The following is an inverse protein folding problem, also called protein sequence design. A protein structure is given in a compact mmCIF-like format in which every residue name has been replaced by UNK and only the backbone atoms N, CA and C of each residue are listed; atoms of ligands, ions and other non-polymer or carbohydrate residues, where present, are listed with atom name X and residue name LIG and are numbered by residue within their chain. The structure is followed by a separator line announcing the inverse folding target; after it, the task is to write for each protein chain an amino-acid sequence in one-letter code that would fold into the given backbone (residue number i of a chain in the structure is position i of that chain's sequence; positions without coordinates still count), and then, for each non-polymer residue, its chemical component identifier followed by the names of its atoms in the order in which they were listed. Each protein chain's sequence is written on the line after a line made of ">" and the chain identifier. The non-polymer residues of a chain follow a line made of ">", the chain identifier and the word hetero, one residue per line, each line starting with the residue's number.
data_IF_304710502927
#
_entry.id   IF_304710502927
#
_cell.length_a   1.000
_cell.length_b   1.000
_cell.length_c   1.000
_cell.angle_alpha   90.00
_cell.angle_beta   90.00
_cell.angle_gamma   90.00
#
_symmetry.space_group_name_H-M   'P 1'
#
loop_
_entity.id
_entity.type
_entity.pdbx_description
1 polymer ?
#
# COMPACT_ATOMS: atom_id res chain seq x y z
N UNK A 1 23.36 -27.24 56.68
CA UNK A 1 22.79 -27.71 55.23
C UNK A 1 21.48 -27.31 55.00
N UNK A 2 20.60 -27.23 55.98
CA UNK A 2 18.90 -26.83 55.92
C UNK A 2 18.86 -25.51 55.79
N UNK A 3 19.69 -24.48 56.19
CA UNK A 3 19.68 -23.23 55.76
C UNK A 3 20.21 -22.96 53.94
N UNK A 4 21.10 -23.64 54.02
CA UNK A 4 21.68 -23.77 52.43
C UNK A 4 20.69 -24.21 51.46
N UNK A 5 19.52 -25.51 51.79
CA UNK A 5 18.33 -25.89 50.99
C UNK A 5 17.32 -24.69 51.08
N UNK A 6 16.88 -24.62 51.74
CA UNK A 6 16.14 -23.20 52.18
C UNK A 6 16.51 -22.34 50.75
N UNK A 7 17.44 -21.43 50.84
CA UNK A 7 17.77 -20.58 50.51
C UNK A 7 17.81 -20.88 48.58
N UNK A 8 18.55 -22.17 48.13
CA UNK A 8 18.50 -22.10 47.16
C UNK A 8 17.09 -22.71 46.38
N UNK A 9 15.99 -23.94 47.48
CA UNK A 9 14.69 -23.27 46.62
C UNK A 9 13.92 -21.97 46.52
N UNK A 10 14.33 -21.27 47.42
CA UNK A 10 13.42 -20.26 47.36
C UNK A 10 14.24 -19.33 46.23
N UNK A 11 15.71 -19.61 45.79
CA UNK A 11 16.50 -18.79 45.30
C UNK A 11 16.05 -19.48 43.27
N UNK A 12 15.62 -20.81 43.44
CA UNK A 12 14.90 -21.33 42.31
C UNK A 12 13.75 -21.18 42.08
N UNK A 13 12.80 -20.48 42.81
CA UNK A 13 11.26 -20.13 42.88
C UNK A 13 10.95 -18.71 42.15
N UNK A 14 12.16 -17.99 43.17
CA UNK A 14 11.89 -16.42 43.09
C UNK A 14 12.54 -15.74 41.40
N UNK A 15 13.83 -16.28 41.47
CA UNK A 15 14.73 -16.15 39.87
C UNK A 15 13.86 -16.03 38.95
N UNK A 16 13.24 -17.59 38.48
CA UNK A 16 12.31 -17.47 37.26
C UNK A 16 11.15 -16.66 37.71
N UNK A 17 10.76 -16.07 38.13
CA UNK A 17 9.40 -15.46 38.68
C UNK A 17 10.01 -13.69 37.97
N UNK A 18 11.23 -13.48 38.64
CA UNK A 18 11.38 -12.07 38.21
C UNK A 18 11.79 -11.86 36.91
N UNK A 19 12.31 -12.68 36.38
CA UNK A 19 12.34 -13.10 35.07
C UNK A 19 11.16 -13.08 34.22
N UNK A 20 10.27 -13.63 34.31
CA UNK A 20 8.74 -13.52 33.90
C UNK A 20 8.44 -12.28 34.14
N UNK A 21 8.39 -11.77 35.28
CA UNK A 21 7.67 -10.39 35.62
C UNK A 21 8.37 -9.51 34.96
N UNK A 22 10.08 -9.00 34.72
CA UNK A 22 10.74 -8.52 33.95
C UNK A 22 10.09 -8.68 32.35
N UNK A 23 10.08 -9.89 31.48
CA UNK A 23 9.58 -9.78 29.91
C UNK A 23 8.74 -9.13 29.97
N UNK A 24 7.36 -9.71 31.15
CA UNK A 24 6.26 -9.10 30.64
C UNK A 24 5.74 -7.82 30.49
N UNK A 25 6.59 -6.72 31.51
CA UNK A 25 6.77 -5.45 32.02
C UNK A 25 7.16 -4.92 30.45
N UNK A 26 8.80 -5.44 30.34
CA UNK A 26 9.44 -5.06 29.03
C UNK A 26 8.62 -5.08 27.75
N UNK A 27 7.46 -6.38 27.38
CA UNK A 27 6.85 -6.13 26.32
C UNK A 27 5.30 -5.59 26.25
N UNK A 28 4.91 -5.63 27.60
CA UNK A 28 3.96 -4.28 27.75
C UNK A 28 4.49 -2.53 27.22
N UNK A 29 5.96 -2.50 27.12
CA UNK A 29 6.54 -0.82 27.19
C UNK A 29 6.89 -1.15 25.44
N UNK A 30 7.14 -2.31 24.62
CA UNK A 30 7.20 -2.37 23.58
C UNK A 30 8.77 -2.85 23.23
N UNK A 31 9.50 -2.69 24.51
CA UNK A 31 10.44 -3.35 24.06
C UNK A 31 11.01 -4.38 24.35
N UNK A 32 10.73 -5.19 23.21
CA UNK A 32 11.18 -6.87 23.26
C UNK A 32 12.44 -7.24 23.78
N UNK A 33 12.62 -8.54 24.49
CA UNK A 33 14.27 -8.44 25.14
C UNK A 33 14.03 -10.00 23.64
N UNK A 34 15.63 -10.05 24.01
CA UNK A 34 16.17 -11.83 23.77
C UNK A 34 15.42 -12.64 23.96
N UNK A 35 15.27 -14.01 23.74
CA UNK A 35 15.06 -15.03 23.89
C UNK A 35 15.60 -15.43 25.47
N UNK A 36 14.75 -16.11 25.82
CA UNK A 36 15.28 -16.32 27.63
C UNK A 36 16.50 -17.93 27.34
N UNK A 37 17.79 -17.78 27.50
CA UNK A 37 18.62 -18.92 27.07
C UNK A 37 18.72 -20.26 28.38
N UNK A 38 18.31 -19.39 29.45
CA UNK A 38 18.59 -20.39 30.51
C UNK A 38 17.77 -21.25 30.79
N UNK A 39 18.61 -22.62 31.41
CA UNK A 39 17.53 -23.95 31.45
C UNK A 39 16.89 -23.74 32.81
N UNK A 40 15.80 -24.20 33.18
CA UNK A 40 14.73 -24.26 34.06
C UNK A 40 14.53 -25.49 33.83
N UNK A 41 13.91 -25.83 35.36
CA UNK A 41 13.38 -27.35 34.95
C UNK A 41 11.77 -27.35 35.48
N UNK A 42 10.56 -28.21 34.93
CA UNK A 42 9.30 -28.42 35.19
C UNK A 42 8.54 -26.86 35.07
N UNK A 43 7.92 -26.64 35.56
CA UNK A 43 6.91 -25.91 34.67
C UNK A 43 7.23 -24.49 34.48
N UNK A 44 8.52 -24.13 35.40
CA UNK A 44 9.51 -22.87 34.76
C UNK A 44 9.89 -22.99 33.48
N UNK A 45 10.24 -24.48 32.89
CA UNK A 45 10.68 -24.57 31.96
C UNK A 45 9.30 -24.22 30.98
N UNK A 46 8.26 -24.26 30.94
CA UNK A 46 7.27 -24.13 30.07
C UNK A 46 6.86 -22.67 30.21
N UNK A 47 6.90 -21.89 31.15
CA UNK A 47 6.85 -20.52 31.30
C UNK A 47 7.83 -20.17 30.50
N UNK A 48 9.09 -20.29 30.48
CA UNK A 48 10.34 -19.77 29.50
C UNK A 48 9.92 -20.18 27.87
N UNK A 49 9.44 -21.33 27.35
CA UNK A 49 9.17 -21.42 26.58
C UNK A 49 7.40 -20.08 25.61
N UNK A 50 6.90 -20.60 26.69
CA UNK A 50 5.60 -19.48 26.20
C UNK A 50 6.10 -18.12 26.11
N UNK A 51 7.20 -17.58 27.14
CA UNK A 51 7.57 -16.49 26.52
C UNK A 51 8.62 -16.05 25.32
N UNK A 52 9.02 -17.11 25.76
CA UNK A 52 9.95 -17.19 24.45
C UNK A 52 8.96 -17.20 22.61
N UNK A 53 8.28 -18.15 22.48
CA UNK A 53 6.72 -17.82 21.89
C UNK A 53 6.43 -16.56 21.75
N UNK A 54 6.16 -16.09 22.90
CA UNK A 54 5.11 -14.66 22.89
C UNK A 54 6.32 -13.47 22.29
N UNK A 55 7.77 -13.46 22.25
CA UNK A 55 8.61 -12.70 22.15
C UNK A 55 8.82 -13.04 20.45
N UNK A 56 9.15 -14.36 19.82
CA UNK A 56 8.78 -14.89 18.70
C UNK A 56 7.53 -14.33 18.01
N UNK A 57 6.86 -14.22 18.34
CA UNK A 57 4.93 -13.76 17.71
C UNK A 57 4.99 -12.13 17.69
N UNK A 58 5.78 -11.00 18.78
CA UNK A 58 5.69 -10.01 18.38
C UNK A 58 6.79 -10.06 17.38
N UNK A 59 8.02 -10.36 17.56
CA UNK A 59 9.16 -9.70 16.77
C UNK A 59 8.59 -10.16 15.69
N UNK A 60 8.29 -11.07 15.10
CA UNK A 60 7.47 -11.78 13.25
C UNK A 60 6.52 -10.36 13.11
N UNK A 61 5.89 -9.73 13.92
CA UNK A 61 4.47 -8.81 13.54
C UNK A 61 5.12 -7.01 13.68
N UNK A 62 6.42 -6.93 14.37
CA UNK A 62 6.84 -6.23 13.87
C UNK A 62 7.79 -6.06 13.11
N UNK A 63 8.44 -7.18 12.71
CA UNK A 63 9.31 -7.14 11.33
C UNK A 63 8.70 -7.15 10.11
N UNK A 64 7.27 -7.83 10.27
CA UNK A 64 6.52 -7.55 9.20
C UNK A 64 6.19 -6.14 8.82
N UNK A 65 5.35 -5.42 9.51
CA UNK A 65 5.02 -3.72 9.62
C UNK A 65 6.75 -3.07 9.06
N UNK A 66 7.36 -2.99 9.83
CA UNK A 66 8.98 -2.61 9.56
C UNK A 66 9.26 -2.82 7.84
N UNK A 67 9.35 -4.16 7.30
CA UNK A 67 9.11 -4.44 5.89
C UNK A 67 8.05 -3.96 5.14
N UNK A 68 6.98 -3.93 5.46
CA UNK A 68 5.89 -3.09 4.92
C UNK A 68 5.91 -1.64 4.59
N UNK A 69 6.54 -0.95 5.84
CA UNK A 69 6.63 0.38 5.69
C UNK A 69 7.99 0.71 5.38
N UNK A 70 9.15 -0.18 5.30
CA UNK A 70 10.68 0.34 4.37
C UNK A 70 9.76 -0.25 2.56
N UNK A 71 8.96 -0.57 2.43
CA UNK A 71 8.48 -0.96 1.26
C UNK A 71 7.54 -0.30 0.81
N UNK A 72 6.91 0.62 1.30
CA UNK A 72 6.10 1.63 1.35
C UNK A 72 7.05 2.96 0.94
N UNK A 73 8.15 3.04 1.49
CA UNK A 73 9.13 4.42 1.38
C UNK A 73 9.22 4.22 0.00
N UNK A 74 10.14 2.63 -0.28
CA UNK A 74 10.79 2.65 -1.27
C UNK A 74 9.54 2.37 -2.97
N UNK A 75 8.63 3.27 -2.29
CA UNK A 75 7.48 3.30 -3.70
C UNK A 75 7.12 1.50 -3.73
N UNK A 76 7.60 0.98 -3.43
CA UNK A 76 7.03 -0.62 -3.74
C UNK A 76 5.60 -1.15 -3.24
N UNK A 77 4.76 -0.83 -3.76
CA UNK A 77 3.38 -0.93 -3.24
C UNK A 77 2.57 -2.19 -2.97
N UNK A 78 3.31 -2.52 -4.34
CA UNK A 78 2.89 -4.26 -4.49
C UNK A 78 2.94 -5.41 -3.16
N UNK A 79 4.02 -4.57 -2.10
CA UNK A 79 4.53 -5.72 -1.27
C UNK A 79 3.46 -5.85 -0.12
N UNK A 80 3.24 -7.54 0.35
CA UNK A 80 2.41 -7.92 1.20
C UNK A 80 3.16 -8.81 2.59
N UNK A 81 2.38 -8.31 3.53
CA UNK A 81 3.55 -9.28 4.81
C UNK A 81 2.33 -10.78 4.71
N UNK A 82 3.06 -12.10 4.96
CA UNK A 82 2.81 -13.29 5.05
C UNK A 82 2.07 -13.52 6.15
N UNK A 83 0.68 -13.50 6.02
CA UNK A 83 -0.27 -13.50 7.34
C UNK A 83 -0.14 -15.53 7.56
N UNK A 84 0.33 -16.00 6.86
CA UNK A 84 -0.06 -17.12 6.56
C UNK A 84 1.33 -17.71 8.32
N UNK A 85 1.86 -16.99 8.69
CA UNK A 85 3.05 -17.04 9.46
C UNK A 85 2.62 -16.95 11.05
N UNK A 86 1.58 -15.73 10.77
CA UNK A 86 1.12 -15.06 11.84
C UNK A 86 -0.39 -16.73 12.54
N UNK A 87 -0.69 -16.10 13.91
CA UNK A 87 -1.74 -17.23 14.76
C UNK A 87 -2.88 -15.72 15.39
N UNK A 88 -4.09 -16.19 15.54
CA UNK A 88 -4.64 -16.09 15.83
C UNK A 88 -5.50 -14.14 15.65
N UNK A 89 -5.58 -13.62 16.52
CA UNK A 89 -5.48 -11.99 16.53
C UNK A 89 -4.33 -11.44 15.35
N UNK A 90 -3.58 -12.14 15.69
CA UNK A 90 -1.88 -11.11 14.80
C UNK A 90 -1.91 -11.84 13.67
N UNK A 91 -2.55 -12.35 13.24
CA UNK A 91 -2.93 -12.70 11.53
C UNK A 91 -4.00 -12.34 11.00
N UNK A 92 -5.16 -11.91 12.00
CA UNK A 92 -5.88 -11.05 11.27
C UNK A 92 -5.16 -9.36 11.05
N UNK A 93 -4.90 -8.98 12.19
CA UNK A 93 -3.92 -7.70 11.98
C UNK A 93 -3.12 -7.58 10.54
N UNK A 94 -2.13 -8.51 10.15
CA UNK A 94 -1.82 -8.76 9.11
C UNK A 94 -2.32 -9.07 7.96
N UNK A 95 -3.38 -9.82 8.25
CA UNK A 95 -4.18 -9.99 6.79
C UNK A 95 -4.88 -8.01 6.26
N UNK A 96 -5.73 -7.40 7.62
CA UNK A 96 -6.46 -6.31 7.57
C UNK A 96 -5.36 -5.53 6.88
N UNK A 97 -4.05 -4.91 7.15
CA UNK A 97 -3.22 -4.24 6.90
C UNK A 97 -3.03 -4.54 5.52
N UNK A 98 -2.88 -6.11 4.91
CA UNK A 98 -2.70 -6.13 3.04
C UNK A 98 -4.57 -6.09 2.95
N UNK A 99 -4.81 -6.24 2.92
CA UNK A 99 -6.60 -5.97 2.86
C UNK A 99 -6.11 -4.07 2.60
N UNK A 100 -6.16 -3.43 3.27
CA UNK A 100 -5.94 -2.22 3.29
C UNK A 100 -5.05 -1.13 2.27
N UNK A 101 -3.83 -2.13 2.31
CA UNK A 101 -2.87 -1.85 0.58
C UNK A 101 -3.40 -2.23 -0.15
N UNK A 102 -4.27 -3.00 -0.69
CA UNK A 102 -4.92 -3.65 -1.94
C UNK A 102 -6.14 -2.52 -1.85
N UNK A 103 -6.80 -2.33 -1.14
CA UNK A 103 -8.21 -1.12 -1.71
C UNK A 103 -7.35 0.02 -1.54
N UNK A 104 -6.22 0.55 -1.07
CA UNK A 104 -5.77 1.93 -1.61
C UNK A 104 -5.05 1.86 -3.06
N UNK A 105 -3.94 0.37 -3.67
CA UNK A 105 -3.39 0.55 -4.54
C UNK A 105 -3.86 0.10 -5.63
N UNK A 106 -4.87 -0.69 -5.62
CA UNK A 106 -6.20 -0.70 -6.82
C UNK A 106 -6.37 0.32 -7.05
N UNK A 107 -6.88 1.36 -6.74
CA UNK A 107 -7.63 2.58 -7.65
C UNK A 107 -5.93 3.63 -7.77
N UNK A 108 -5.29 3.63 -6.96
CA UNK A 108 -3.75 4.12 -7.74
C UNK A 108 -3.18 3.35 -9.35
N UNK A 109 -3.70 2.03 -9.72
CA UNK A 109 -3.29 1.65 -10.22
C UNK A 109 -4.14 1.71 -11.40
N UNK A 110 -5.65 1.91 -11.41
CA UNK A 110 -6.03 2.27 -12.35
C UNK A 110 -6.15 3.33 -12.89
N UNK A 111 -5.76 4.75 -12.00
CA UNK A 111 -5.24 6.17 -12.30
C UNK A 111 -4.22 5.87 -13.17
N UNK A 112 -2.96 5.42 -12.58
CA UNK A 112 -1.89 4.99 -13.62
C UNK A 112 -2.16 4.77 -15.31
N UNK A 113 -3.07 3.75 -15.16
CA UNK A 113 -3.46 2.93 -16.62
C UNK A 113 -4.24 3.73 -17.58
N UNK A 114 -5.38 4.61 -16.73
CA UNK A 114 -5.73 5.66 -17.69
C UNK A 114 -4.63 7.01 -18.22
N UNK A 115 -3.50 6.93 -17.00
CA UNK A 115 -2.89 8.38 -17.12
C UNK A 115 -2.01 7.46 -18.37
N UNK A 116 -1.40 6.59 -18.53
CA UNK A 116 -0.87 5.79 -19.54
C UNK A 116 -1.18 5.97 -20.91
N UNK A 117 -2.48 5.23 -20.81
CA UNK A 117 -3.43 5.12 -22.07
C UNK A 117 -3.21 6.37 -22.56
N UNK A 118 -3.49 7.41 -22.08
CA UNK A 118 -3.84 9.10 -22.62
C UNK A 118 -2.08 9.53 -23.20
N UNK A 119 -1.58 9.03 -22.62
CA UNK A 119 0.44 8.92 -22.69
C UNK A 119 0.26 9.30 -24.53
N UNK A 120 -0.12 7.59 -24.76
CA UNK A 120 -0.45 7.15 -25.96
C UNK A 120 -1.49 7.68 -26.93
N UNK A 121 -2.22 8.70 -26.19
CA UNK A 121 -3.44 9.57 -27.28
C UNK A 121 -4.29 8.55 -27.04
N UNK A 122 -4.59 7.35 -26.38
CA UNK A 122 -5.82 6.75 -26.18
C UNK A 122 -6.49 7.41 -25.34
N UNK A 123 -7.94 7.83 -25.70
CA UNK A 123 -8.89 8.88 -24.57
C UNK A 123 -9.74 8.03 -24.65
N UNK A 124 -9.75 6.71 -24.53
CA UNK A 124 -10.80 6.27 -25.15
C UNK A 124 -11.32 5.06 -23.60
N UNK A 125 -10.34 5.31 -22.77
CA UNK A 125 -10.29 4.89 -21.30
C UNK A 125 -11.17 5.00 -20.46
N UNK A 126 -11.91 4.58 -19.40
CA UNK A 126 -12.23 5.07 -18.49
C UNK A 126 -12.24 4.42 -17.39
N UNK A 127 -12.28 4.53 -15.76
CA UNK A 127 -12.30 3.63 -14.77
C UNK A 127 -13.88 3.28 -14.32
N UNK A 128 -13.73 2.14 -14.71
CA UNK A 128 -15.53 1.23 -14.32
C UNK A 128 -15.74 0.98 -13.12
N UNK A 129 -14.36 0.41 -12.78
CA UNK A 129 -14.93 0.04 -10.98
C UNK A 129 -15.43 0.42 -9.78
N UNK A 130 -16.26 0.19 -9.09
CA UNK A 130 -16.84 1.18 -8.45
C UNK A 130 -16.23 1.51 -7.30
N UNK A 131 -16.02 2.60 -6.39
CA UNK A 131 -15.49 2.78 -5.53
C UNK A 131 -16.45 3.61 -4.55
N UNK A 132 -16.12 3.69 -3.55
CA UNK A 132 -16.65 4.56 -1.96
C UNK A 132 -15.48 5.73 -1.45
N UNK A 133 -16.25 7.09 -1.35
CA UNK A 133 -15.64 7.88 -0.77
C UNK A 133 -14.78 8.37 -1.39
N UNK A 134 -13.83 9.01 -1.15
CA UNK A 134 -12.75 9.78 -1.94
C UNK A 134 -11.96 9.12 -3.32
N UNK A 135 -12.33 7.90 -3.09
CA UNK A 135 -11.83 6.83 -4.08
C UNK A 135 -12.75 6.74 -5.39
N UNK A 136 -14.58 6.99 -4.61
CA UNK A 136 -15.06 7.30 -5.97
C UNK A 136 -15.31 8.85 -6.67
N UNK A 137 -14.96 9.88 -5.63
CA UNK A 137 -14.78 11.16 -6.05
C UNK A 137 -12.90 11.27 -7.08
N UNK A 138 -11.79 10.46 -6.97
CA UNK A 138 -10.84 10.60 -7.47
C UNK A 138 -11.33 10.03 -8.68
N UNK A 139 -11.95 8.54 -9.24
CA UNK A 139 -12.30 7.99 -10.30
C UNK A 139 -13.04 9.08 -11.34
N UNK A 140 -14.31 9.66 -10.48
CA UNK A 140 -15.25 10.83 -11.18
C UNK A 140 -14.55 11.74 -11.82
N UNK A 141 -13.22 12.57 -10.86
CA UNK A 141 -12.39 13.48 -11.60
C UNK A 141 -11.40 12.73 -12.63
N UNK A 142 -10.84 12.09 -13.11
CA UNK A 142 -10.36 11.08 -13.87
C UNK A 142 -11.13 11.19 -14.67
N UNK A 143 -12.13 10.49 -15.18
CA UNK A 143 -12.99 10.25 -16.24
C UNK A 143 -13.92 11.66 -16.80
N UNK A 144 -13.81 12.64 -15.63
CA UNK A 144 -14.41 14.04 -16.53
C UNK A 144 -13.09 14.47 -17.16
N UNK A 145 -11.93 14.48 -16.72
CA UNK A 145 -10.59 15.02 -17.19
C UNK A 145 -10.27 14.45 -18.96
N UNK A 146 -10.58 13.41 -18.81
CA UNK A 146 -10.64 12.00 -20.37
C UNK A 146 -12.08 13.13 -21.26
N UNK A 147 -13.02 13.17 -20.97
CA UNK A 147 -14.22 13.73 -21.34
C UNK A 147 -13.63 14.79 -21.88
N UNK A 148 -13.36 15.76 -20.77
CA UNK A 148 -12.70 17.10 -21.30
C UNK A 148 -11.77 17.09 -22.41
N UNK A 149 -10.53 16.47 -22.88
CA UNK A 149 -9.64 16.48 -23.34
C UNK A 149 -10.36 15.84 -24.74
N UNK A 150 -11.18 14.46 -24.68
CA UNK A 150 -11.48 14.45 -26.09
C UNK A 150 -13.35 15.55 -26.92
N UNK A 151 -13.31 16.10 -25.66
CA UNK A 151 -13.92 17.37 -26.45
C UNK A 151 -13.48 18.61 -26.99
N UNK A 152 -12.26 18.62 -26.09
CA UNK A 152 -11.54 19.51 -26.88
C UNK A 152 -11.07 19.33 -27.83
N UNK A 153 -10.40 18.05 -28.05
CA UNK A 153 -9.66 18.15 -29.48
C UNK A 153 -10.34 17.54 -30.58
N UNK A 154 -11.63 17.33 -30.35
CA UNK A 154 -13.20 17.59 -31.26
C UNK A 154 -13.10 18.99 -31.74
N UNK A 155 -13.30 19.69 -30.91
CA UNK A 155 -13.31 21.56 -31.23
C UNK A 155 -12.25 21.91 -32.05
N UNK A 156 -10.71 21.29 -31.72
CA UNK A 156 -9.71 21.55 -32.17
C UNK A 156 -9.30 21.21 -33.41
N UNK A 157 -9.86 19.82 -33.91
CA UNK A 157 -10.00 19.17 -35.03
C UNK A 157 -11.18 19.61 -35.89
N UNK A 158 -12.88 20.36 -35.25
CA UNK A 158 -13.61 20.86 -36.22
C UNK A 158 -13.13 22.01 -36.45
N UNK A 159 -12.30 23.35 -35.78
CA UNK A 159 -11.41 24.35 -36.50
C UNK A 159 -10.80 23.95 -37.29
N UNK A 160 -10.04 23.40 -37.10
CA UNK A 160 -8.94 22.78 -38.05
C UNK A 160 -9.45 22.67 -39.66
N UNK A 161 -10.56 21.49 -39.81
CA UNK A 161 -11.55 21.33 -40.67
C UNK A 161 -11.76 22.48 -41.29
N UNK A 162 -12.20 23.40 -40.59
CA UNK A 162 -13.20 24.81 -41.08
C UNK A 162 -12.00 25.53 -41.69
N UNK A 163 -10.97 25.84 -40.90
CA UNK A 163 -9.91 26.45 -41.74
C UNK A 163 -9.35 25.95 -43.07
N UNK A 164 -9.13 24.56 -43.24
CA UNK A 164 -9.39 24.28 -44.43
C UNK A 164 -9.93 24.63 -45.49
N UNK A 165 -11.27 24.63 -45.00
CA UNK A 165 -12.27 24.75 -46.13
C UNK A 165 -12.12 26.11 -46.59
N UNK A 166 -11.98 26.93 -45.62
CA UNK A 166 -11.68 28.46 -45.71
C UNK A 166 -10.56 28.74 -46.90
N UNK A 167 -9.34 28.22 -46.32
CA UNK A 167 -8.18 28.22 -47.40
C UNK A 167 -8.73 27.78 -48.64
N UNK A 168 -8.95 26.57 -48.62
CA UNK A 168 -9.18 26.26 -50.12
C UNK A 168 -10.49 26.89 -51.19
N UNK A 169 -11.29 28.04 -50.43
CA UNK A 169 -12.51 29.25 -51.04
C UNK A 169 -11.41 30.48 -51.55
N UNK A 170 -10.38 30.72 -50.34
CA UNK A 170 -9.75 31.93 -50.57
C UNK A 170 -8.84 31.36 -52.06
N UNK A 171 -7.96 29.89 -52.05
CA UNK A 171 -7.16 29.96 -53.24
C UNK A 171 -7.87 29.42 -54.54
N UNK A 172 -9.15 29.02 -54.34
CA UNK A 172 -10.05 29.04 -55.81
C UNK A 172 -10.45 30.19 -55.95
N UNK A 173 -10.77 31.59 -55.19
CA UNK A 173 -11.07 33.20 -55.55
C UNK A 173 -9.79 33.78 -55.77
N UNK A 174 -8.61 33.41 -55.18
CA UNK A 174 -7.58 33.68 -55.94
C UNK A 174 -7.02 33.56 -57.51
N UNK A 175 -7.38 32.34 -57.86
CA UNK A 175 -7.22 31.72 -59.58
C UNK A 175 -8.10 32.30 -60.01
N UNK A 176 -9.61 32.39 -59.94
CA UNK A 176 -10.89 32.71 -60.18
C UNK A 176 -10.85 34.20 -60.84
N UNK A 177 -9.85 34.82 -59.75
CA UNK A 177 -9.61 36.67 -59.76
C UNK A 177 -8.59 36.98 -60.51
N UNK A 178 -7.07 35.89 -60.69
CA UNK A 178 -6.06 35.85 -61.69
C UNK A 178 -6.53 35.75 -63.13
N UNK A 179 -7.62 34.96 -63.21
CA UNK A 179 -8.12 34.66 -64.26
C UNK A 179 -9.17 35.54 -65.38
N UNK A 180 -9.79 36.25 -65.17
CA UNK A 180 -10.68 37.49 -64.79
C UNK A 180 -9.39 38.76 -65.06
N UNK A 181 -8.58 39.00 -64.71
CA UNK A 181 -7.63 39.79 -64.55
C UNK A 181 -6.56 39.51 -66.29
N UNK A 182 -6.38 38.63 -66.87
CA UNK A 182 -5.72 38.26 -67.96
C UNK A 182 -6.36 38.13 -69.05
N UNK A 183 -7.83 38.03 -68.99
CA UNK A 183 -8.84 38.93 -69.96
C UNK A 183 -8.76 40.54 -70.32
#
# INVERSE_FOLDING_TARGET
>A
QLVKGVNDTITNIVNPMNVTANYVDRISKGDIPPKITDSYSGDYNIIKNNLNACVDAVNSLVSDAAMLVAAAVAGKLATRADASRHQGDFRKVVAGVNDTLDNVVGPINEVRRIMGAMAEGDLTQTITTSYQGDFDELKNAINQTVAKFVETIGEVRSAADNLSNASGQVSATAQSLSQSSSE
#
